data_IF_389835183885
#
_entry.id   IF_389835183885
#
_cell.length_a   1.000
_cell.length_b   1.000
_cell.length_c   1.000
_cell.angle_alpha   90.00
_cell.angle_beta   90.00
_cell.angle_gamma   90.00
#
_symmetry.space_group_name_H-M   'P 1'
#
loop_
_entity.id
_entity.type
_entity.pdbx_description
1 polymer ?
#
# COMPACT_ATOMS: atom_id res chain seq x y z
N UNK A 1 -23.64 51.44 4.29
CA UNK A 1 -22.90 50.49 4.16
C UNK A 1 -22.69 49.47 3.08
N UNK A 2 -21.69 49.14 2.55
CA UNK A 2 -21.71 47.93 1.53
C UNK A 2 -21.25 46.92 2.19
N UNK A 3 -21.24 45.77 2.58
CA UNK A 3 -21.18 44.42 3.02
C UNK A 3 -19.74 43.72 2.51
N UNK A 4 -18.85 43.57 2.42
CA UNK A 4 -17.77 43.22 1.21
C UNK A 4 -17.80 42.01 2.22
N UNK A 5 -18.04 40.34 0.97
CA UNK A 5 -18.23 39.14 1.74
C UNK A 5 -16.89 38.39 0.79
N UNK A 6 -16.50 37.62 1.91
CA UNK A 6 -15.16 36.84 1.41
C UNK A 6 -15.65 35.36 0.96
N UNK A 7 -15.35 34.56 -0.32
CA UNK A 7 -15.42 33.66 -0.47
C UNK A 7 -14.59 32.24 -0.32
N UNK A 8 -14.20 31.29 0.51
CA UNK A 8 -12.89 30.67 0.44
C UNK A 8 -13.35 29.67 -0.38
N UNK A 9 -12.25 29.06 -0.95
CA UNK A 9 -12.52 27.86 -2.05
C UNK A 9 -12.55 26.32 -1.09
N UNK A 10 -13.68 26.14 -0.78
CA UNK A 10 -13.57 24.69 -0.60
C UNK A 10 -12.34 23.88 -0.88
N UNK A 11 -11.45 23.34 -0.08
CA UNK A 11 -10.00 22.54 -0.63
C UNK A 11 -10.32 21.40 -0.39
N UNK A 12 -10.65 21.44 -1.39
CA UNK A 12 -11.03 19.25 -1.76
C UNK A 12 -9.99 18.14 -1.45
N UNK A 13 -8.96 18.32 -0.41
CA UNK A 13 -7.85 17.65 -0.99
C UNK A 13 -7.48 17.18 0.66
N UNK A 14 -6.23 16.45 0.76
CA UNK A 14 -5.89 15.44 1.97
C UNK A 14 -4.65 16.65 2.01
N UNK A 15 -4.42 16.44 3.19
CA UNK A 15 -3.02 16.93 3.76
C UNK A 15 -2.46 15.86 4.41
N UNK A 16 -1.21 14.85 3.71
CA UNK A 16 -0.80 13.90 4.33
C UNK A 16 0.81 13.65 4.57
N UNK A 17 1.40 13.32 5.32
CA UNK A 17 3.04 13.95 5.87
C UNK A 17 4.09 13.11 4.53
N UNK A 18 4.95 13.87 4.73
CA UNK A 18 5.98 13.91 3.60
C UNK A 18 6.89 12.44 4.05
N UNK A 19 6.50 11.88 5.68
CA UNK A 19 7.41 11.16 5.92
C UNK A 19 6.52 9.53 5.57
N UNK A 20 5.25 9.67 5.46
CA UNK A 20 4.31 8.91 4.99
C UNK A 20 4.91 8.53 3.40
N UNK A 21 4.77 9.64 2.58
CA UNK A 21 4.78 9.33 1.41
C UNK A 21 5.98 8.86 0.85
N UNK A 22 7.40 8.64 1.79
CA UNK A 22 8.51 9.16 1.32
C UNK A 22 9.05 7.51 1.93
N UNK A 23 8.11 6.82 2.95
CA UNK A 23 8.64 6.19 3.71
C UNK A 23 8.66 4.81 2.18
N UNK A 24 9.89 4.07 2.19
CA UNK A 24 10.35 3.17 1.26
C UNK A 24 10.02 2.05 1.84
N UNK A 25 9.68 1.76 3.04
CA UNK A 25 8.67 0.38 3.45
C UNK A 25 7.46 -0.35 3.26
N UNK A 26 6.40 1.06 2.38
CA UNK A 26 5.51 1.29 2.01
C UNK A 26 5.29 1.32 0.46
N UNK A 27 4.71 0.13 -0.07
CA UNK A 27 4.36 0.08 -1.40
C UNK A 27 3.33 1.31 -1.93
N UNK A 28 3.22 1.64 -2.43
CA UNK A 28 2.66 2.53 -3.27
C UNK A 28 0.84 2.07 -3.64
N UNK A 29 0.99 0.89 -3.41
CA UNK A 29 -0.08 0.70 -3.07
C UNK A 29 -1.12 1.00 -2.18
N UNK A 30 -0.34 0.77 -0.92
CA UNK A 30 -0.56 0.71 -0.02
C UNK A 30 -0.79 2.65 0.52
N UNK A 31 0.23 3.02 -0.34
CA UNK A 31 0.02 4.99 -0.10
C UNK A 31 -0.83 5.32 -0.60
N UNK A 32 -1.63 4.71 -1.85
CA UNK A 32 -2.85 5.03 -2.53
C UNK A 32 -3.73 4.50 -1.74
N UNK A 33 -4.08 3.39 -1.12
CA UNK A 33 -5.16 2.98 0.01
C UNK A 33 -5.43 4.09 0.84
N UNK A 34 -4.38 4.17 1.12
CA UNK A 34 -4.32 5.37 2.80
C UNK A 34 -4.56 6.72 2.56
N UNK A 35 -4.18 7.16 1.71
CA UNK A 35 -4.36 8.36 0.85
C UNK A 35 -6.22 8.18 0.45
N UNK A 36 -6.54 8.27 -0.17
CA UNK A 36 -8.35 7.57 -0.27
C UNK A 36 -8.98 7.66 0.65
N UNK A 37 -8.02 6.71 1.73
CA UNK A 37 -8.93 6.57 2.89
C UNK A 37 -9.25 7.87 3.88
N UNK A 38 -7.72 8.14 3.64
CA UNK A 38 -7.36 9.72 4.57
C UNK A 38 -8.35 10.90 3.93
N UNK A 39 -8.69 10.91 2.63
CA UNK A 39 -9.29 11.96 2.25
C UNK A 39 -10.87 12.01 2.29
N UNK A 40 -11.45 11.23 3.25
CA UNK A 40 -13.18 10.52 3.25
C UNK A 40 -13.43 11.54 4.53
N UNK A 41 -14.77 12.00 4.94
CA UNK A 41 -14.74 12.39 5.83
C UNK A 41 -15.18 11.49 7.08
N UNK A 42 -14.80 11.87 8.62
CA UNK A 42 -15.19 11.07 9.65
C UNK A 42 -15.80 10.81 9.68
N UNK A 43 -15.67 9.24 10.60
CA UNK A 43 -16.70 7.91 10.24
C UNK A 43 -17.48 7.74 9.03
N UNK A 44 -17.02 7.31 8.09
CA UNK A 44 -16.81 6.89 6.95
C UNK A 44 -16.92 5.46 6.96
N UNK A 45 -17.99 5.03 6.57
CA UNK A 45 -18.14 3.57 7.15
C UNK A 45 -18.12 2.95 5.59
N UNK A 46 -17.16 2.01 5.54
CA UNK A 46 -16.63 1.29 4.06
C UNK A 46 -16.28 -0.50 4.33
N UNK A 47 -16.40 -0.88 3.21
CA UNK A 47 -15.97 -2.61 3.13
C UNK A 47 -15.12 -2.74 2.17
N UNK A 48 -14.35 -3.50 2.17
CA UNK A 48 -13.39 -4.20 1.17
C UNK A 48 -14.15 -4.32 -0.25
N UNK A 49 -14.96 -4.83 0.07
CA UNK A 49 -15.65 -5.04 -1.30
C UNK A 49 -16.20 -3.54 -1.95
N UNK A 50 -16.66 -2.85 -1.21
CA UNK A 50 -17.25 -1.05 -1.63
C UNK A 50 -16.31 -0.62 -2.10
N UNK A 51 -14.66 -0.87 -1.71
CA UNK A 51 -13.69 0.20 -2.58
C UNK A 51 -12.94 -0.76 -3.67
N UNK A 52 -13.66 -2.16 -3.45
CA UNK A 52 -12.99 -2.90 -4.40
C UNK A 52 -13.92 -2.57 -5.82
N UNK A 53 -14.83 -2.29 -5.71
CA UNK A 53 -16.15 -1.54 -6.69
C UNK A 53 -16.05 -0.23 -7.57
N UNK A 54 -15.36 0.26 -6.41
CA UNK A 54 -15.52 2.06 -6.88
C UNK A 54 -13.53 2.21 -7.49
N UNK A 55 -12.84 1.37 -6.95
CA UNK A 55 -11.65 1.16 -7.36
C UNK A 55 -11.44 0.45 -8.87
N UNK A 56 -9.77 0.48 -9.24
CA UNK A 56 -9.25 -0.56 -10.39
C UNK A 56 -8.70 -1.52 -10.11
N UNK A 57 -8.52 -1.38 -8.54
CA UNK A 57 -7.76 -2.70 -7.76
C UNK A 57 -8.58 -3.19 -7.27
N UNK A 58 -8.35 -4.46 -7.45
CA UNK A 58 -9.31 -5.63 -6.83
C UNK A 58 -9.00 -5.93 -5.08
N UNK A 59 -10.07 -7.10 -4.72
CA UNK A 59 -10.58 -6.99 -3.41
C UNK A 59 -8.87 -7.62 -2.65
N UNK A 60 -8.18 -8.63 -3.37
CA UNK A 60 -6.60 -8.96 -2.40
C UNK A 60 -5.90 -7.78 -2.94
N UNK A 61 -5.77 -7.44 -3.60
CA UNK A 61 -4.79 -5.74 -3.39
C UNK A 61 -5.21 -5.06 -2.28
N UNK A 62 -6.13 -4.46 -2.20
CA UNK A 62 -6.80 -3.79 -0.92
C UNK A 62 -6.71 -4.54 -0.03
N UNK A 63 -6.78 -5.75 0.59
CA UNK A 63 -6.51 -6.30 1.70
C UNK A 63 -5.01 -6.35 1.61
N UNK A 64 -4.11 -7.01 0.84
CA UNK A 64 -2.21 -6.61 1.31
C UNK A 64 -2.43 -5.61 1.17
N UNK A 65 -2.58 -4.21 0.84
CA UNK A 65 -2.38 -2.95 1.32
C UNK A 65 -2.75 -3.06 2.52
N UNK A 66 -3.87 -2.57 3.30
CA UNK A 66 -4.55 -2.83 4.66
C UNK A 66 -3.89 -3.76 5.39
N UNK A 67 -3.32 -4.86 5.27
CA UNK A 67 -2.05 -5.45 6.06
C UNK A 67 -1.11 -4.90 5.88
N UNK A 68 -0.21 -4.27 5.52
CA UNK A 68 1.04 -3.39 5.12
C UNK A 68 0.89 -2.29 5.85
N UNK A 69 -0.05 -1.41 5.84
CA UNK A 69 -0.62 -0.45 6.40
C UNK A 69 -0.64 -0.60 7.87
N UNK A 70 -1.47 -1.91 8.52
CA UNK A 70 -1.45 -2.11 9.83
C UNK A 70 -0.43 -2.42 10.07
N UNK A 71 0.55 -3.17 9.39
CA UNK A 71 2.21 -4.16 9.98
C UNK A 71 2.95 -2.71 10.73
N UNK A 72 3.09 -1.54 9.58
CA UNK A 72 3.77 -0.71 9.68
C UNK A 72 3.49 0.49 10.89
N UNK A 73 2.01 0.39 11.58
CA UNK A 73 1.22 1.47 12.25
C UNK A 73 0.65 2.54 11.90
N UNK A 74 0.52 2.69 10.37
CA UNK A 74 -0.02 3.73 9.54
C UNK A 74 -1.74 3.19 10.23
N UNK A 75 -2.15 2.07 10.02
CA UNK A 75 -3.28 1.83 10.79
C UNK A 75 -3.85 1.01 11.72
N UNK A 76 -4.58 1.42 12.67
CA UNK A 76 -4.77 0.56 13.63
C UNK A 76 -6.39 0.52 13.74
N UNK A 77 -6.82 -0.77 14.30
CA UNK A 77 -8.15 -1.10 14.65
C UNK A 77 -8.45 -1.30 15.59
N UNK A 78 -9.76 -0.73 16.61
CA UNK A 78 -10.00 -0.95 18.08
C UNK A 78 -11.67 -1.72 17.34
N UNK A 79 -11.68 -3.12 18.42
CA UNK A 79 -13.09 -3.56 18.23
C UNK A 79 -13.91 -2.83 19.33
N UNK A 80 -14.85 -2.66 19.24
CA UNK A 80 -15.76 -1.86 20.05
C UNK A 80 -16.69 -3.22 20.69
N UNK A 81 -17.43 -3.16 21.69
CA UNK A 81 -17.93 -4.28 22.60
C UNK A 81 -19.40 -4.63 21.83
N UNK A 82 -19.79 -3.84 20.85
CA UNK A 82 -21.07 -3.98 20.20
C UNK A 82 -20.80 -4.80 18.93
N UNK A 83 -19.63 -5.42 19.00
CA UNK A 83 -18.95 -6.59 17.55
C UNK A 83 -18.77 -5.28 16.43
N UNK A 84 -19.18 -3.67 16.17
CA UNK A 84 -18.48 -2.76 15.33
C UNK A 84 -16.54 -2.77 15.63
N UNK A 85 -15.98 -1.91 14.84
CA UNK A 85 -15.10 -1.16 14.92
C UNK A 85 -14.07 -0.52 14.23
N UNK A 86 -13.51 0.31 14.64
CA UNK A 86 -12.71 1.72 14.40
C UNK A 86 -11.47 1.97 13.60
N UNK A 87 -11.34 1.68 12.26
CA UNK A 87 -9.62 1.93 11.59
C UNK A 87 -9.37 3.61 12.34
N UNK A 88 -7.89 3.89 12.82
CA UNK A 88 -7.56 5.09 12.71
C UNK A 88 -6.54 4.97 12.06
N UNK A 89 -6.61 6.10 11.22
CA UNK A 89 -5.40 6.68 10.34
C UNK A 89 -4.42 7.73 10.88
N UNK A 90 -2.89 7.46 10.65
CA UNK A 90 -1.97 8.03 11.45
C UNK A 90 -1.10 8.02 10.23
N UNK A 91 -0.27 9.15 9.80
CA UNK A 91 0.26 9.31 9.00
C UNK A 91 1.64 9.87 9.60
N UNK A 92 1.84 10.00 10.65
CA UNK A 92 3.45 10.01 11.24
C UNK A 92 3.28 9.52 12.67
N UNK A 93 2.83 7.75 12.55
CA UNK A 93 2.56 7.18 13.35
C UNK A 93 4.35 7.15 15.05
N UNK A 94 3.90 7.36 15.82
CA UNK A 94 4.98 7.03 16.81
C UNK A 94 5.14 5.53 17.11
N UNK A 95 6.44 5.05 16.58
CA UNK A 95 6.45 3.28 16.65
C UNK A 95 6.90 3.24 17.50
N UNK A 96 5.43 2.87 18.49
CA UNK A 96 5.54 2.19 19.33
C UNK A 96 4.91 0.67 18.92
N UNK A 97 5.86 -0.80 18.51
CA UNK A 97 5.58 -2.00 18.51
C UNK A 97 4.26 -2.08 19.14
N UNK A 98 2.85 -2.31 18.97
CA UNK A 98 2.14 -2.84 18.95
C UNK A 98 2.18 -4.02 19.06
N UNK A 99 2.17 -4.89 19.96
CA UNK A 99 2.24 -6.31 19.85
C UNK A 99 0.99 -7.21 20.89
N UNK A 100 -0.16 -6.74 20.22
CA UNK A 100 -1.37 -7.55 20.24
C UNK A 100 -2.23 -7.99 19.03
N UNK A 101 -1.76 -9.16 18.82
CA UNK A 101 -2.17 -10.04 18.03
C UNK A 101 -3.08 -10.87 18.50
N UNK A 102 -4.44 -10.68 18.65
CA UNK A 102 -5.01 -11.65 18.69
C UNK A 102 -5.46 -12.90 17.08
N UNK A 103 -4.86 -13.60 16.84
CA UNK A 103 -4.97 -14.82 16.48
C UNK A 103 -6.07 -15.00 15.13
N UNK A 104 -5.92 -14.02 13.90
CA UNK A 104 -6.47 -14.42 12.76
C UNK A 104 -5.89 -15.78 11.81
N UNK A 105 -6.50 -16.96 12.39
CA UNK A 105 -6.19 -18.21 12.12
C UNK A 105 -5.89 -18.27 10.54
N UNK A 106 -4.15 -18.26 9.73
CA UNK A 106 -4.05 -19.01 8.79
C UNK A 106 -4.68 -20.23 8.44
N UNK A 107 -5.45 -20.60 7.33
CA UNK A 107 -6.05 -21.79 6.64
C UNK A 107 -4.79 -22.49 6.82
N UNK A 108 -4.31 -23.64 7.74
CA UNK A 108 -3.05 -24.14 7.23
C UNK A 108 -3.10 -24.45 5.56
N UNK A 109 -2.42 -24.05 4.54
CA UNK A 109 -2.20 -24.37 3.02
C UNK A 109 -1.58 -25.73 3.02
N UNK A 110 -2.11 -27.12 2.86
CA UNK A 110 -1.61 -28.05 2.89
C UNK A 110 -0.65 -28.50 1.70
N UNK A 111 -0.10 -29.01 2.21
CA UNK A 111 1.10 -29.37 1.47
C UNK A 111 0.81 -30.56 0.53
N UNK A 112 0.41 -29.88 -1.05
CA UNK A 112 -0.11 -30.94 -2.19
C UNK A 112 1.54 -30.86 -2.63
N UNK A 113 1.91 -32.67 -2.94
CA UNK A 113 2.82 -33.26 -3.78
C UNK A 113 3.20 -32.34 -4.85
N UNK A 114 4.33 -32.56 -5.15
CA UNK A 114 4.85 -32.43 -6.79
C UNK A 114 4.68 -34.26 -7.82
N UNK A 115 3.78 -33.77 -8.32
CA UNK A 115 3.65 -34.40 -9.69
C UNK A 115 4.67 -34.14 -10.37
N UNK A 116 5.60 -35.43 -10.84
CA UNK A 116 6.35 -35.34 -11.67
C UNK A 116 6.00 -36.31 -12.93
N UNK A 117 5.25 -35.52 -13.67
CA UNK A 117 5.27 -36.27 -15.13
C UNK A 117 5.69 -35.88 -16.32
N UNK A 118 6.43 -37.19 -17.06
CA UNK A 118 7.52 -37.52 -18.33
C UNK A 118 7.37 -37.14 -19.05
N UNK A 119 8.16 -36.81 -20.00
CA UNK A 119 8.63 -36.41 -21.47
C UNK A 119 7.66 -36.22 -22.64
N UNK A 120 7.54 -35.61 -23.51
CA UNK A 120 6.79 -36.02 -24.71
C UNK A 120 7.93 -34.80 -25.37
N UNK A 121 8.62 -35.33 -26.55
CA UNK A 121 9.50 -34.90 -27.45
C UNK A 121 9.09 -33.78 -28.76
N UNK A 122 10.14 -33.02 -28.86
CA UNK A 122 10.45 -32.31 -30.35
C UNK A 122 11.36 -31.33 -30.67
N UNK A 123 12.18 -32.02 -31.27
CA UNK A 123 13.26 -31.26 -32.27
C UNK A 123 13.56 -30.02 -31.32
N UNK A 124 15.36 -30.00 -31.65
CA UNK A 124 16.27 -29.23 -32.27
C UNK A 124 15.99 -27.89 -33.04
N UNK A 125 16.75 -26.65 -32.20
CA UNK A 125 17.26 -25.75 -33.69
C UNK A 125 18.03 -24.71 -32.35
N UNK A 126 18.96 -24.24 -32.76
CA UNK A 126 19.95 -24.06 -31.96
C UNK A 126 20.50 -22.20 -32.70
N UNK A 127 20.74 -21.23 -32.34
CA UNK A 127 21.10 -19.92 -32.72
C UNK A 127 21.76 -18.88 -31.30
N UNK A 128 22.78 -18.59 -31.82
CA UNK A 128 23.80 -17.94 -30.62
C UNK A 128 23.06 -16.37 -30.80
N UNK A 129 23.66 -15.56 -29.84
CA UNK A 129 23.88 -14.44 -29.02
C UNK A 129 23.55 -13.27 -29.73
N UNK A 130 23.07 -12.05 -28.89
CA UNK A 130 23.35 -10.93 -28.48
C UNK A 130 22.70 -10.33 -27.40
N UNK A 131 23.20 -9.51 -26.45
CA UNK A 131 23.77 -7.99 -25.84
C UNK A 131 22.54 -7.10 -26.53
N UNK A 132 22.31 -6.65 -25.47
CA UNK A 132 21.69 -5.09 -24.88
C UNK A 132 21.78 -4.68 -23.27
N UNK A 133 22.40 -4.19 -22.44
CA UNK A 133 22.42 -3.62 -21.74
C UNK A 133 22.92 -2.05 -21.57
N UNK A 134 21.71 -1.24 -21.73
CA UNK A 134 21.90 0.36 -21.56
C UNK A 134 22.11 0.31 -20.27
N UNK A 135 23.94 0.20 -20.42
CA UNK A 135 25.00 1.54 -19.45
C UNK A 135 24.33 3.03 -19.97
N UNK A 136 24.62 3.93 -18.76
CA UNK A 136 24.78 5.52 -19.80
C UNK A 136 24.13 5.96 -18.44
N UNK A 137 24.51 6.51 -17.52
CA UNK A 137 25.79 7.14 -17.44
C UNK A 137 25.75 7.33 -14.98
N UNK A 138 26.93 6.99 -14.60
CA UNK A 138 27.21 7.65 -13.35
C UNK A 138 27.95 8.98 -13.81
N UNK A 139 28.07 10.13 -13.00
CA UNK A 139 28.99 10.93 -13.22
C UNK A 139 28.93 11.38 -11.60
N UNK A 140 29.91 10.88 -10.45
CA UNK A 140 30.33 11.44 -9.38
C UNK A 140 31.38 12.69 -9.60
N UNK A 141 30.96 14.19 -9.51
CA UNK A 141 31.88 15.20 -9.10
C UNK A 141 32.43 14.93 -8.13
N UNK A 142 33.49 15.59 -8.09
CA UNK A 142 34.83 15.56 -7.24
C UNK A 142 34.62 17.30 -6.20
N UNK A 143 35.21 17.04 -5.08
CA UNK A 143 35.32 17.90 -4.56
C UNK A 143 36.58 18.93 -4.49
N UNK A 144 36.50 20.26 -4.59
CA UNK A 144 37.70 20.88 -4.57
C UNK A 144 37.32 22.41 -3.51
N UNK A 145 37.84 22.36 -2.32
CA UNK A 145 38.51 22.95 -1.82
C UNK A 145 38.76 24.41 -1.78
N UNK A 146 38.48 25.81 -2.08
CA UNK A 146 38.97 27.03 -1.12
C UNK A 146 38.10 27.71 -0.18
#
# INVERSE_FOLDING_TARGET
MSDNKTKKRERDFAQISNNFLRDPNISFKAKGLFSYMFSMEDGWNFTIKSIANQQKDGQAAIIAAMHELKSHGYITYTKSSDGTGTYYLDDCPSFEPNVENPHLGFPKLGKSTRIKNTKLDDKKEGFQKEKNIPQFFTTVRPVNSA
#
